data_IF_140500027411
#
_entry.id   IF_140500027411
#
_cell.length_a   1.000
_cell.length_b   1.000
_cell.length_c   1.000
_cell.angle_alpha   90.00
_cell.angle_beta   90.00
_cell.angle_gamma   90.00
#
_symmetry.space_group_name_H-M   'P 1'
#
loop_
_entity.id
_entity.type
_entity.pdbx_description
1 polymer ?
#
# COMPACT_ATOMS: atom_id res chain seq x y z
N UNK A 1 -6.40 -3.74 -5.93
CA UNK A 1 -5.89 -3.23 -4.84
C UNK A 1 -4.17 -3.52 -5.12
N UNK A 2 -3.39 -2.60 -4.48
CA UNK A 2 -2.02 -2.19 -4.89
C UNK A 2 -1.03 -3.50 -4.61
N UNK A 3 -0.05 -3.66 -5.35
CA UNK A 3 0.87 -4.35 -5.64
C UNK A 3 1.20 -5.26 -3.87
N UNK A 4 1.64 -3.67 -3.54
CA UNK A 4 2.32 -3.86 -1.94
C UNK A 4 1.20 -4.70 -0.95
N UNK A 5 -0.12 -4.34 -0.94
CA UNK A 5 -1.45 -5.05 -0.48
C UNK A 5 -1.41 -6.79 -0.71
N UNK A 6 -1.16 -6.76 -1.85
CA UNK A 6 -0.70 -8.22 -2.35
C UNK A 6 -0.05 -8.75 -1.65
N UNK A 7 1.53 -8.29 -1.54
CA UNK A 7 2.59 -8.91 -1.28
C UNK A 7 2.52 -8.60 0.14
N UNK A 8 1.83 -7.82 1.16
CA UNK A 8 2.09 -7.59 2.28
C UNK A 8 3.16 -7.09 2.94
N UNK A 9 3.95 -5.98 1.96
CA UNK A 9 4.69 -5.56 1.86
C UNK A 9 5.14 -3.82 2.87
N UNK A 10 5.82 -3.22 3.31
CA UNK A 10 5.81 -1.50 3.54
C UNK A 10 5.63 -0.97 2.27
N UNK A 11 5.15 0.33 1.92
CA UNK A 11 5.45 0.73 1.25
C UNK A 11 7.05 1.98 0.68
N UNK A 12 7.59 1.76 2.19
CA UNK A 12 9.01 2.20 1.71
C UNK A 12 9.59 0.42 1.17
N UNK A 13 8.95 -0.58 0.99
CA UNK A 13 9.68 -1.45 0.38
C UNK A 13 10.68 -1.64 -0.41
N UNK A 14 12.10 -2.01 -0.72
CA UNK A 14 13.02 -1.16 -1.88
C UNK A 14 12.25 -2.47 -2.60
N UNK A 15 13.00 -2.07 -4.48
CA UNK A 15 12.18 -2.66 -5.39
C UNK A 15 13.25 -4.29 -5.56
N UNK A 16 14.18 -4.32 -4.63
CA UNK A 16 14.52 -5.91 -4.49
C UNK A 16 13.89 -6.60 -3.60
N UNK A 17 12.66 -5.79 -2.55
CA UNK A 17 12.12 -6.36 -1.43
C UNK A 17 10.74 -7.09 -2.05
N UNK A 18 10.29 -5.72 -3.23
CA UNK A 18 8.99 -6.19 -4.06
C UNK A 18 9.15 -7.17 -4.88
N UNK A 19 10.08 -7.19 -5.76
CA UNK A 19 10.36 -8.22 -6.61
C UNK A 19 10.56 -9.56 -6.14
N UNK A 20 11.61 -9.86 -5.10
CA UNK A 20 11.71 -11.10 -3.87
C UNK A 20 10.11 -11.32 -3.65
N UNK A 21 9.24 -10.57 -3.10
CA UNK A 21 8.04 -10.87 -2.30
C UNK A 21 7.23 -11.27 -3.81
N UNK A 22 7.25 -11.10 -5.29
CA UNK A 22 6.22 -10.89 -5.77
C UNK A 22 6.65 -12.43 -6.67
N UNK A 23 7.97 -13.01 -6.14
CA UNK A 23 8.53 -14.06 -7.43
C UNK A 23 7.84 -15.32 -6.12
N UNK A 24 7.69 -14.86 -4.55
CA UNK A 24 7.31 -16.17 -3.54
C UNK A 24 5.77 -16.15 -3.93
N UNK A 25 5.12 -15.10 -4.17
CA UNK A 25 3.51 -15.11 -4.44
C UNK A 25 3.53 -15.95 -5.04
N UNK A 26 3.73 -15.63 -6.65
CA UNK A 26 3.45 -16.08 -7.65
C UNK A 26 4.10 -17.72 -7.45
N UNK A 27 5.32 -18.64 -7.07
CA UNK A 27 5.33 -19.32 -6.47
C UNK A 27 4.22 -20.30 -6.22
N UNK A 28 3.85 -19.92 -4.62
CA UNK A 28 2.58 -20.20 -3.85
C UNK A 28 1.46 -20.06 -4.03
N UNK A 29 1.22 -18.91 -5.31
CA UNK A 29 -0.42 -18.74 -5.78
C UNK A 29 -0.43 -19.44 -7.12
N UNK A 30 0.64 -19.95 -7.85
CA UNK A 30 0.46 -20.61 -9.28
C UNK A 30 -1.03 -21.85 -9.52
N UNK A 31 -1.78 -21.40 -10.42
CA UNK A 31 -2.60 -22.65 -10.51
C UNK A 31 -2.69 -23.65 -10.96
N UNK A 32 -1.34 -24.50 -11.60
CA UNK A 32 -0.45 -25.51 -12.16
C UNK A 32 -0.45 -26.44 -10.25
N UNK A 33 0.23 -25.56 -9.26
CA UNK A 33 0.53 -25.98 -7.71
C UNK A 33 -0.63 -25.89 -6.96
N UNK A 34 -1.76 -24.71 -7.07
CA UNK A 34 -2.65 -24.43 -6.20
C UNK A 34 -3.81 -25.48 -6.49
N UNK A 35 -4.64 -25.93 -5.08
CA UNK A 35 -5.84 -26.85 -5.12
C UNK A 35 -6.71 -26.23 -5.22
N UNK A 36 -6.34 -24.81 -5.67
CA UNK A 36 -7.42 -23.64 -5.56
C UNK A 36 -7.76 -23.14 -6.62
N UNK A 37 -8.95 -22.36 -6.93
CA UNK A 37 -9.00 -21.85 -8.15
C UNK A 37 -8.27 -19.73 -7.75
N UNK A 38 -7.13 -20.46 -8.00
CA UNK A 38 -6.03 -18.75 -7.92
C UNK A 38 -5.79 -18.05 -9.20
N UNK A 39 -6.53 -18.57 -10.41
CA UNK A 39 -6.27 -17.61 -11.62
C UNK A 39 -6.14 -16.39 -11.94
N UNK A 40 -6.86 -15.98 -10.98
CA UNK A 40 -7.71 -14.46 -11.37
C UNK A 40 -6.81 -13.69 -10.55
N UNK A 41 -6.22 -14.08 -9.24
CA UNK A 41 -5.45 -13.62 -8.62
C UNK A 41 -3.95 -13.75 -8.73
N UNK A 42 -3.81 -14.78 -9.40
CA UNK A 42 -2.14 -14.87 -10.10
C UNK A 42 -2.65 -14.16 -11.32
N UNK A 43 -3.77 -13.45 -12.26
CA UNK A 43 -3.45 -12.78 -13.14
C UNK A 43 -3.68 -10.94 -12.57
N UNK A 44 -3.85 -10.72 -11.48
CA UNK A 44 -4.36 -9.60 -11.06
C UNK A 44 -3.01 -8.76 -10.80
N UNK A 45 -2.33 -10.04 -9.85
CA UNK A 45 -1.23 -9.59 -9.48
C UNK A 45 0.03 -9.48 -10.48
N UNK A 46 0.01 -10.03 -11.88
CA UNK A 46 0.92 -9.77 -12.49
C UNK A 46 0.48 -8.49 -13.31
N UNK A 47 -0.29 -8.58 -13.18
CA UNK A 47 -0.94 -7.04 -13.79
C UNK A 47 -0.35 -5.56 -13.11
N UNK A 48 -0.64 -6.18 -11.60
CA UNK A 48 -0.11 -4.97 -10.71
C UNK A 48 1.26 -4.57 -11.00
N UNK A 49 1.85 -6.12 -10.72
CA UNK A 49 3.47 -5.93 -10.72
C UNK A 49 4.02 -5.39 -12.30
N UNK A 50 3.50 -5.62 -13.39
CA UNK A 50 3.84 -4.93 -14.47
C UNK A 50 3.66 -3.55 -14.33
N UNK A 51 2.32 -2.52 -14.30
CA UNK A 51 2.19 -1.28 -13.71
C UNK A 51 3.10 -0.90 -12.78
N UNK A 52 3.88 -1.37 -11.52
CA UNK A 52 4.75 -1.34 -10.94
C UNK A 52 5.99 -0.76 -11.84
N UNK A 53 6.53 -2.05 -12.24
CA UNK A 53 7.92 -1.89 -13.61
C UNK A 53 7.38 -0.42 -14.50
N UNK A 54 6.29 -0.25 -14.78
CA UNK A 54 6.44 0.97 -15.77
C UNK A 54 6.07 2.28 -14.62
N UNK A 55 6.18 2.12 -13.27
CA UNK A 55 5.78 3.62 -13.09
C UNK A 55 4.16 4.21 -12.64
N UNK A 56 3.40 3.30 -13.45
CA UNK A 56 1.83 3.48 -13.51
C UNK A 56 1.30 2.95 -12.48
N UNK A 57 1.30 3.00 -11.20
CA UNK A 57 0.75 2.89 -10.11
C UNK A 57 -0.08 3.62 -9.77
N UNK A 58 -1.40 3.09 -9.58
CA UNK A 58 -2.10 4.13 -8.73
C UNK A 58 -2.55 3.77 -6.57
N UNK A 59 -0.68 4.09 -6.54
CA UNK A 59 -0.62 3.37 -5.71
C UNK A 59 -0.90 5.11 -4.25
N UNK A 60 -1.97 5.22 -4.11
CA UNK A 60 -2.41 6.53 -3.40
C UNK A 60 -2.26 5.44 -1.82
N UNK A 61 -1.11 5.36 -1.25
CA UNK A 61 -1.21 4.69 -0.07
C UNK A 61 -1.52 5.48 1.53
N UNK A 62 -2.02 6.85 0.89
CA UNK A 62 -2.02 7.33 1.58
C UNK A 62 -2.80 8.51 1.65
N UNK A 63 -3.38 9.13 2.57
CA UNK A 63 -4.80 10.12 2.86
C UNK A 63 -4.04 10.95 3.64
N UNK A 64 -3.93 12.46 2.85
CA UNK A 64 -3.86 13.67 3.45
C UNK A 64 -4.78 14.19 4.39
N UNK A 65 -4.89 14.48 5.47
CA UNK A 65 -5.63 14.93 6.64
C UNK A 65 -4.89 15.99 7.63
N UNK A 66 -5.95 17.02 8.08
CA UNK A 66 -5.41 18.05 9.37
C UNK A 66 -5.42 16.75 10.71
N UNK A 67 -4.89 17.87 11.50
CA UNK A 67 -4.72 16.77 12.85
C UNK A 67 -6.04 16.63 13.63
N UNK A 68 -7.12 17.10 13.32
CA UNK A 68 -8.55 17.60 13.44
C UNK A 68 -9.18 16.47 12.72
N UNK A 69 -8.88 15.46 11.96
CA UNK A 69 -9.42 14.74 11.29
C UNK A 69 -8.98 13.19 11.29
N UNK A 70 -7.69 13.35 11.70
CA UNK A 70 -7.41 11.50 12.21
C UNK A 70 -8.46 10.73 12.96
N UNK A 71 -8.70 10.91 13.86
CA UNK A 71 -9.95 10.26 14.37
C UNK A 71 -10.93 9.31 13.94
N UNK A 72 -11.05 10.30 12.55
CA UNK A 72 -12.51 10.45 11.34
C UNK A 72 -12.09 9.35 10.40
N UNK A 73 -10.38 9.28 10.24
CA UNK A 73 -10.17 8.36 9.14
C UNK A 73 -10.22 6.79 9.53
N UNK A 74 -10.07 5.73 8.68
CA UNK A 74 -9.92 4.38 8.55
C UNK A 74 -8.50 3.93 7.87
N UNK A 75 -7.64 3.19 8.12
CA UNK A 75 -6.81 2.25 7.53
C UNK A 75 -7.78 1.90 6.36
N UNK A 76 -7.32 1.65 4.96
CA UNK A 76 -8.22 0.32 4.29
C UNK A 76 -8.42 -0.76 4.95
N UNK A 77 -7.71 -1.17 5.98
CA UNK A 77 -7.65 -2.33 6.10
C UNK A 77 -8.75 -2.19 7.43
N UNK A 78 -9.59 -1.19 7.65
CA UNK A 78 -10.79 -0.80 8.82
C UNK A 78 -10.15 -0.45 9.89
N UNK A 79 -8.48 -0.59 9.94
CA UNK A 79 -8.11 -0.09 11.29
C UNK A 79 -7.93 1.17 11.66
N UNK A 80 -7.78 2.05 13.19
CA UNK A 80 -7.87 3.24 12.92
C UNK A 80 -6.31 3.49 13.21
N UNK A 81 -6.18 4.78 13.03
CA UNK A 81 -4.91 5.67 12.70
C UNK A 81 -5.13 6.18 14.74
N UNK A 82 -3.56 6.15 15.23
CA UNK A 82 -3.60 6.75 16.46
C UNK A 82 -2.61 7.86 16.19
N UNK A 83 -3.09 8.91 16.85
CA UNK A 83 -2.68 10.14 17.17
C UNK A 83 -1.13 10.34 17.72
N UNK A 84 -1.00 9.43 18.52
CA UNK A 84 0.25 9.12 19.46
C UNK A 84 1.42 8.91 18.80
N UNK A 85 1.07 8.26 17.54
CA UNK A 85 2.04 7.43 16.73
C UNK A 85 2.30 8.40 15.27
N UNK A 86 2.17 9.99 15.22
CA UNK A 86 2.88 10.45 14.50
C UNK A 86 4.04 10.74 14.36
N UNK A 87 4.81 10.51 13.27
CA UNK A 87 6.32 10.74 13.38
C UNK A 87 6.48 11.15 11.73
N UNK A 88 7.50 12.63 12.13
CA UNK A 88 7.60 13.00 11.04
C UNK A 88 6.40 13.19 9.83
N UNK A 89 5.24 13.75 10.80
CA UNK A 89 4.08 14.28 9.53
C UNK A 89 2.90 12.85 9.10
N UNK A 90 3.60 11.67 9.46
CA UNK A 90 2.86 10.49 9.04
C UNK A 90 2.53 9.74 10.10
N UNK A 91 1.51 9.30 9.76
CA UNK A 91 0.99 8.18 10.86
C UNK A 91 0.79 6.30 10.25
N UNK A 92 1.40 5.50 10.36
CA UNK A 92 1.94 4.48 9.89
C UNK A 92 0.64 3.28 10.56
N UNK A 93 -0.19 2.62 9.87
CA UNK A 93 -1.48 1.53 10.52
C UNK A 93 -0.18 0.55 10.78
N UNK A 94 -0.57 0.32 12.22
CA UNK A 94 -0.21 -1.37 12.71
C UNK A 94 -0.57 -2.34 11.79
N UNK A 95 -1.87 -2.35 11.20
CA UNK A 95 -2.15 -3.54 10.85
C UNK A 95 -2.01 -3.89 9.18
N UNK A 96 -1.62 -2.66 8.75
CA UNK A 96 -1.43 -2.44 7.04
C UNK A 96 -0.40 -1.49 6.77
N UNK A 97 0.30 -1.93 5.33
CA UNK A 97 1.24 -0.85 5.12
C UNK A 97 0.88 0.44 4.80
N UNK A 98 -0.38 0.99 4.90
CA UNK A 98 -0.66 2.41 4.86
C UNK A 98 -0.40 3.44 5.62
N UNK A 99 -0.30 4.39 4.89
CA UNK A 99 -0.14 5.91 6.03
C UNK A 99 -1.36 6.89 6.04
N UNK A 100 -1.39 7.90 6.93
CA UNK A 100 -1.80 9.23 6.48
C UNK A 100 -0.39 9.99 6.43
N UNK A 101 -0.82 11.03 5.83
CA UNK A 101 0.02 12.43 5.96
C UNK A 101 -0.80 13.45 7.23
N UNK A 102 -0.33 14.04 7.96
CA UNK A 102 -1.13 15.29 8.59
C UNK A 102 -0.43 16.14 8.46
N UNK A 103 -0.95 17.63 7.79
CA UNK A 103 -0.45 18.54 7.45
C UNK A 103 -1.35 19.40 8.15
N UNK A 104 -0.39 20.39 8.42
CA UNK A 104 -0.49 21.31 9.54
C UNK A 104 -1.10 22.58 9.39
N UNK A 105 -0.74 22.77 7.33
CA UNK A 105 -1.28 23.75 6.99
C UNK A 105 -1.31 23.50 5.09
N UNK A 106 -2.76 24.11 5.23
CA UNK A 106 -3.28 23.74 3.18
C UNK A 106 -2.09 23.53 2.21
N UNK A 107 -1.99 22.48 1.66
CA UNK A 107 -0.46 22.40 0.89
C UNK A 107 -1.11 23.80 -0.17
N UNK A 108 0.06 24.61 -0.30
CA UNK A 108 0.33 25.74 -1.69
C UNK A 108 0.42 24.85 -2.71
N UNK A 109 0.02 24.38 -3.70
CA UNK A 109 0.05 23.87 -4.89
C UNK A 109 1.01 24.75 -5.55
N UNK A 110 2.70 24.30 -5.28
CA UNK A 110 3.53 24.42 -6.14
C UNK A 110 3.00 24.43 -7.46
N UNK A 111 2.11 24.94 -8.22
CA UNK A 111 2.64 25.06 -9.80
C UNK A 111 3.81 24.93 -9.90
N UNK A 112 3.84 23.40 -10.55
CA UNK A 112 5.15 23.23 -12.14
C UNK A 112 4.77 23.39 -13.67
#
# INVERSE_FOLDING_TARGET
MSLHFFLKLRYDASQDEVERAYKKYLIKHHPDKSKSDTLDLYLNIKQEYEKYKKNQTDENFYICCFPSEIEQIRCRCGSKFDEENIFANKIECECCSCYIIVENEPYKLKKQ
#
